data_IF_594226402258
#
_entry.id   IF_594226402258
#
_cell.length_a   1.000
_cell.length_b   1.000
_cell.length_c   1.000
_cell.angle_alpha   90.00
_cell.angle_beta   90.00
_cell.angle_gamma   90.00
#
_symmetry.space_group_name_H-M   'P 1'
#
loop_
_entity.id
_entity.type
_entity.pdbx_description
1 polymer ?
#
# COMPACT_ATOMS: atom_id res chain seq x y z
N UNK A 1 -64.60 -53.95 40.10
CA UNK A 1 -63.95 -53.58 39.22
C UNK A 1 -62.66 -53.21 40.01
N UNK A 2 -61.64 -54.03 39.47
CA UNK A 2 -60.24 -53.45 39.77
C UNK A 2 -59.70 -52.43 40.07
N UNK A 3 -59.01 -51.42 40.87
CA UNK A 3 -57.90 -50.22 40.29
C UNK A 3 -57.29 -50.11 39.42
N UNK A 4 -57.02 -51.27 38.71
CA UNK A 4 -55.84 -50.91 37.96
C UNK A 4 -57.07 -50.55 36.47
N UNK A 5 -58.00 -51.46 36.60
CA UNK A 5 -59.22 -51.01 34.98
C UNK A 5 -59.61 -49.54 35.36
N UNK A 6 -60.06 -49.02 36.66
CA UNK A 6 -59.99 -47.66 36.32
C UNK A 6 -58.98 -46.59 36.10
N UNK A 7 -57.99 -47.18 36.64
CA UNK A 7 -56.61 -46.07 35.93
C UNK A 7 -56.58 -46.08 34.35
N UNK A 8 -56.35 -46.98 33.92
CA UNK A 8 -56.40 -47.88 32.37
C UNK A 8 -57.67 -47.09 31.72
N UNK A 9 -58.77 -46.47 32.38
CA UNK A 9 -59.28 -46.24 31.37
C UNK A 9 -59.17 -43.86 31.40
N UNK A 10 -59.04 -44.12 32.79
CA UNK A 10 -58.53 -42.43 32.84
C UNK A 10 -57.26 -42.27 31.68
N UNK A 11 -56.36 -43.00 31.88
CA UNK A 11 -55.09 -42.61 31.09
C UNK A 11 -55.82 -42.85 29.23
N UNK A 12 -56.30 -43.69 28.83
CA UNK A 12 -56.63 -43.77 27.55
C UNK A 12 -57.57 -42.31 27.92
N UNK A 13 -58.25 -41.37 28.09
CA UNK A 13 -59.13 -40.34 27.93
C UNK A 13 -58.19 -39.39 27.88
N UNK A 14 -56.93 -39.38 28.71
CA UNK A 14 -56.16 -38.44 29.28
C UNK A 14 -55.47 -38.55 27.68
N UNK A 15 -55.00 -39.75 27.17
CA UNK A 15 -54.10 -39.94 25.72
C UNK A 15 -54.82 -39.21 25.05
N UNK A 16 -56.71 -39.22 24.76
CA UNK A 16 -56.86 -38.98 23.37
C UNK A 16 -57.29 -37.40 23.06
N UNK A 17 -57.38 -36.55 24.77
CA UNK A 17 -57.40 -35.23 24.81
C UNK A 17 -55.91 -34.49 24.78
N UNK A 18 -54.84 -35.41 25.46
CA UNK A 18 -53.64 -35.00 24.43
C UNK A 18 -53.31 -34.94 23.59
N UNK A 19 -53.89 -35.40 22.55
CA UNK A 19 -53.38 -36.44 21.14
C UNK A 19 -54.11 -34.99 20.07
N UNK A 20 -55.31 -34.56 20.25
CA UNK A 20 -56.16 -33.44 19.78
C UNK A 20 -55.41 -32.16 20.27
N UNK A 21 -54.94 -31.92 21.22
CA UNK A 21 -54.22 -30.75 21.59
C UNK A 21 -52.78 -30.48 20.69
N UNK A 22 -52.05 -31.72 20.75
CA UNK A 22 -50.94 -31.92 20.36
C UNK A 22 -51.12 -31.54 18.41
N UNK A 23 -52.15 -32.03 18.10
CA UNK A 23 -52.70 -31.45 16.65
C UNK A 23 -52.93 -30.23 16.45
N UNK A 24 -53.67 -29.72 17.25
CA UNK A 24 -53.77 -28.15 17.43
C UNK A 24 -52.78 -27.27 17.61
N UNK A 25 -51.86 -27.87 18.17
CA UNK A 25 -50.29 -27.18 18.58
C UNK A 25 -49.64 -26.99 17.68
N UNK A 26 -49.56 -27.98 17.01
CA UNK A 26 -48.62 -28.38 15.53
C UNK A 26 -49.10 -27.39 14.87
N UNK A 27 -50.13 -27.50 14.26
CA UNK A 27 -51.09 -26.75 12.83
C UNK A 27 -50.50 -25.13 13.44
N UNK A 28 -50.93 -24.62 14.85
CA UNK A 28 -50.57 -23.15 15.40
C UNK A 28 -48.86 -23.29 15.23
N UNK A 29 -48.00 -23.89 15.81
CA UNK A 29 -46.73 -23.48 15.40
C UNK A 29 -46.18 -23.59 14.16
N UNK A 30 -46.88 -24.49 12.92
CA UNK A 30 -46.32 -24.71 11.56
C UNK A 30 -47.04 -23.08 11.14
N UNK A 31 -48.42 -22.62 11.55
CA UNK A 31 -48.44 -21.28 10.90
C UNK A 31 -47.36 -20.49 11.19
N UNK A 32 -47.32 -20.25 12.67
CA UNK A 32 -46.44 -19.08 13.31
C UNK A 32 -44.73 -19.40 12.43
N UNK A 33 -44.34 -20.24 12.51
CA UNK A 33 -43.31 -20.95 11.92
C UNK A 33 -43.13 -20.35 10.28
N UNK A 34 -44.29 -20.78 9.53
CA UNK A 34 -44.42 -20.43 8.04
C UNK A 34 -44.17 -18.93 7.97
N UNK A 35 -45.16 -17.85 8.98
CA UNK A 35 -45.07 -16.62 8.62
C UNK A 35 -43.58 -16.23 9.03
N UNK A 36 -43.05 -16.46 10.16
CA UNK A 36 -41.66 -16.10 10.68
C UNK A 36 -40.54 -16.21 9.72
N UNK A 37 -40.67 -17.64 9.15
CA UNK A 37 -39.81 -17.56 8.33
C UNK A 37 -39.93 -16.66 6.91
N UNK A 38 -40.84 -16.46 6.78
CA UNK A 38 -41.08 -15.40 5.46
C UNK A 38 -40.71 -14.14 5.43
N UNK A 39 -40.96 -13.48 6.94
CA UNK A 39 -41.04 -12.67 7.29
C UNK A 39 -39.41 -12.35 7.78
N UNK A 40 -38.35 -13.39 7.82
CA UNK A 40 -36.90 -13.34 8.14
C UNK A 40 -36.93 -13.45 6.51
N UNK A 41 -37.05 -13.94 5.94
CA UNK A 41 -36.39 -14.26 4.20
C UNK A 41 -36.50 -12.47 3.67
N UNK A 42 -37.81 -12.08 4.14
CA UNK A 42 -37.69 -10.69 3.51
C UNK A 42 -36.67 -9.61 4.24
N UNK A 43 -36.62 -9.76 5.43
CA UNK A 43 -35.97 -8.86 5.95
C UNK A 43 -34.34 -9.31 5.72
N UNK A 44 -34.01 -10.24 5.71
CA UNK A 44 -32.59 -10.89 4.90
C UNK A 44 -32.29 -10.60 3.69
N UNK A 45 -33.61 -10.46 2.43
CA UNK A 45 -33.42 -9.59 0.83
C UNK A 45 -33.38 -8.35 0.95
N UNK A 46 -34.33 -7.62 2.34
CA UNK A 46 -34.19 -6.37 2.20
C UNK A 46 -32.53 -5.91 2.78
N UNK A 47 -31.83 -6.63 3.56
CA UNK A 47 -30.58 -6.29 4.18
C UNK A 47 -29.50 -6.22 3.33
N UNK A 48 -29.94 -7.46 2.28
CA UNK A 48 -28.61 -7.67 1.36
C UNK A 48 -28.89 -6.62 0.38
N UNK A 49 -29.73 -6.06 0.02
CA UNK A 49 -30.16 -4.86 -0.86
C UNK A 49 -29.85 -3.86 -0.38
N UNK A 50 -29.93 -3.83 0.98
CA UNK A 50 -29.19 -2.69 1.49
C UNK A 50 -27.53 -2.69 1.80
N UNK A 51 -26.75 -3.61 1.66
CA UNK A 51 -25.68 -3.90 1.62
C UNK A 51 -25.22 -3.76 0.18
N UNK A 52 -25.45 -4.23 -0.92
CA UNK A 52 -25.35 -3.71 -2.24
C UNK A 52 -25.18 -2.51 -2.53
N UNK A 53 -26.55 -1.23 -2.37
CA UNK A 53 -26.70 0.35 -2.10
C UNK A 53 -25.65 0.93 -1.31
N UNK A 54 -25.18 0.02 -0.17
CA UNK A 54 -23.83 0.71 0.58
C UNK A 54 -22.83 0.70 0.11
N UNK A 55 -22.55 -0.59 -0.65
CA UNK A 55 -20.83 -1.32 -1.60
C UNK A 55 -20.96 0.13 -2.87
N UNK A 56 -22.23 0.41 -3.31
CA UNK A 56 -22.23 1.08 -4.64
C UNK A 56 -21.75 2.63 -3.89
N UNK A 57 -22.29 2.94 -2.83
CA UNK A 57 -22.08 4.15 -2.22
C UNK A 57 -20.70 4.17 -1.96
N UNK A 58 -20.01 3.29 -1.35
CA UNK A 58 -18.60 3.22 -1.14
C UNK A 58 -17.87 3.48 -2.17
N UNK A 59 -18.34 2.96 -3.15
CA UNK A 59 -17.32 2.83 -4.47
C UNK A 59 -17.54 4.01 -5.27
N UNK A 60 -18.46 4.67 -5.69
CA UNK A 60 -18.35 6.44 -5.61
C UNK A 60 -17.89 6.79 -5.00
N UNK A 61 -17.53 7.19 -3.69
CA UNK A 61 -17.51 7.63 -2.79
C UNK A 61 -15.72 7.91 -2.58
N UNK A 62 -15.16 6.63 -2.89
CA UNK A 62 -13.94 5.88 -3.27
C UNK A 62 -13.18 6.75 -4.12
N UNK A 63 -14.14 6.35 -5.72
CA UNK A 63 -13.94 7.14 -6.82
C UNK A 63 -13.64 8.47 -6.99
N UNK A 64 -14.90 9.55 -6.48
CA UNK A 64 -14.94 10.84 -6.44
C UNK A 64 -13.79 11.23 -5.28
N UNK A 65 -13.91 10.74 -4.10
CA UNK A 65 -12.57 11.45 -3.08
C UNK A 65 -11.00 11.29 -3.63
N UNK A 66 -10.62 10.21 -4.46
CA UNK A 66 -9.92 9.65 -4.82
C UNK A 66 -9.43 10.17 -5.89
N UNK A 67 -10.66 10.81 -7.21
CA UNK A 67 -10.47 11.83 -8.26
C UNK A 67 -9.93 13.00 -7.75
N UNK A 68 -10.84 13.76 -6.46
CA UNK A 68 -10.54 15.28 -6.10
C UNK A 68 -8.88 15.18 -5.84
N UNK A 69 -8.88 14.02 -4.99
CA UNK A 69 -7.45 14.27 -4.36
C UNK A 69 -6.74 14.01 -5.20
N UNK A 70 -6.44 13.00 -6.62
CA UNK A 70 -5.26 12.84 -7.37
C UNK A 70 -5.58 14.24 -8.32
N UNK A 71 -6.98 15.03 -8.39
CA UNK A 71 -6.97 16.38 -9.07
C UNK A 71 -5.79 17.08 -7.99
N UNK A 72 -6.13 17.51 -6.81
CA UNK A 72 -5.59 18.02 -6.01
C UNK A 72 -4.03 17.91 -5.81
N UNK A 73 -3.26 16.96 -6.00
CA UNK A 73 -2.43 16.27 -6.03
C UNK A 73 -1.84 16.62 -7.50
N UNK A 74 -2.34 16.73 -8.82
CA UNK A 74 -1.54 17.19 -9.58
C UNK A 74 -1.76 18.41 -9.79
N UNK A 75 -2.19 19.41 -9.68
CA UNK A 75 -2.75 20.74 -9.77
C UNK A 75 -1.77 20.96 -8.42
N UNK A 76 -0.97 20.65 -7.28
CA UNK A 76 -0.31 20.45 -6.80
C UNK A 76 1.14 20.73 -7.36
N UNK A 77 1.12 19.52 -8.10
CA UNK A 77 2.46 19.02 -8.65
C UNK A 77 2.74 20.29 -9.87
N UNK A 78 2.04 20.19 -10.70
CA UNK A 78 1.70 21.30 -11.31
C UNK A 78 1.94 22.76 -11.24
N UNK A 79 1.86 22.99 -10.08
CA UNK A 79 2.14 24.84 -9.74
C UNK A 79 3.35 24.43 -9.35
N UNK A 80 3.93 23.23 -8.25
CA UNK A 80 5.43 22.95 -7.80
C UNK A 80 6.62 22.86 -8.96
N UNK A 81 5.81 22.02 -10.00
CA UNK A 81 6.54 21.68 -11.04
C UNK A 81 6.10 22.35 -11.85
N UNK A 82 5.83 23.85 -12.46
CA UNK A 82 5.50 23.86 -13.93
C UNK A 82 6.28 23.27 -14.90
N UNK A 83 5.69 21.77 -15.79
CA UNK A 83 6.55 21.68 -17.09
C UNK A 83 7.29 23.08 -17.68
N UNK A 84 8.07 23.62 -17.46
CA UNK A 84 8.75 24.21 -18.37
C UNK A 84 8.86 23.87 -20.13
N UNK A 85 8.03 24.21 -20.97
CA UNK A 85 8.22 24.56 -22.09
C UNK A 85 9.04 25.17 -22.12
N UNK A 86 10.35 25.11 -22.47
CA UNK A 86 11.40 26.49 -22.99
C UNK A 86 12.29 26.59 -22.05
N UNK A 87 13.67 26.10 -22.22
CA UNK A 87 15.41 26.46 -21.93
C UNK A 87 15.65 26.21 -21.23
N UNK A 88 16.43 24.80 -20.91
CA UNK A 88 16.91 24.16 -20.19
C UNK A 88 18.25 24.32 -19.38
N UNK A 89 18.72 25.02 -20.04
CA UNK A 89 20.56 25.19 -19.21
C UNK A 89 20.95 26.24 -18.60
N UNK A 90 20.43 27.16 -18.19
CA UNK A 90 20.72 28.58 -16.67
C UNK A 90 20.38 28.43 -15.90
N UNK A 91 19.47 27.95 -15.44
CA UNK A 91 18.26 28.59 -14.05
C UNK A 91 18.51 27.03 -12.96
N UNK A 92 19.19 26.00 -13.29
CA UNK A 92 19.84 25.19 -11.79
C UNK A 92 20.52 25.59 -10.83
N UNK A 93 21.29 26.41 -11.22
CA UNK A 93 22.49 26.95 -10.09
C UNK A 93 20.99 28.00 -8.99
N UNK A 94 20.36 28.57 -9.51
CA UNK A 94 19.33 29.71 -8.83
C UNK A 94 18.69 29.48 -8.24
N UNK A 95 18.09 28.10 -8.73
CA UNK A 95 17.20 27.59 -8.29
C UNK A 95 17.18 26.93 -6.89
N UNK A 96 18.31 25.88 -7.01
CA UNK A 96 18.61 25.18 -5.50
C UNK A 96 18.82 25.81 -4.45
N UNK A 97 19.33 27.64 -4.96
CA UNK A 97 19.71 28.67 -3.56
C UNK A 97 18.14 29.04 -3.42
N UNK A 98 17.18 29.20 -4.21
CA UNK A 98 15.62 29.74 -3.99
C UNK A 98 14.79 28.81 -3.24
N UNK A 99 15.38 27.50 -3.82
CA UNK A 99 14.68 26.38 -2.67
C UNK A 99 14.48 26.11 -1.51
N UNK A 100 16.28 26.36 -1.29
CA UNK A 100 16.42 26.31 0.20
C UNK A 100 16.21 27.20 1.05
N UNK A 101 16.47 28.32 0.34
CA UNK A 101 15.56 29.55 1.09
C UNK A 101 14.41 29.51 1.36
N UNK A 102 12.96 29.54 0.40
CA UNK A 102 11.92 28.75 0.25
C UNK A 102 11.65 27.62 1.20
N UNK A 103 12.15 26.47 1.82
CA UNK A 103 12.46 25.87 2.61
C UNK A 103 12.18 26.04 3.67
N UNK A 104 13.94 26.60 4.13
CA UNK A 104 14.08 27.68 5.38
C UNK A 104 13.23 28.32 5.55
N UNK A 105 12.37 29.59 4.78
CA UNK A 105 11.55 30.18 4.68
C UNK A 105 9.80 29.48 5.52
N UNK A 106 9.53 28.03 4.68
CA UNK A 106 8.47 27.26 4.94
C UNK A 106 8.56 27.14 6.61
N UNK A 107 9.97 25.88 6.94
CA UNK A 107 10.47 25.27 8.11
C UNK A 107 10.36 26.70 9.28
N UNK A 108 10.37 28.31 9.08
CA UNK A 108 10.48 28.67 9.89
C UNK A 108 8.91 29.26 10.16
N UNK A 109 7.80 29.73 9.10
CA UNK A 109 6.40 29.84 9.03
C UNK A 109 5.63 28.73 10.12
N UNK A 110 6.31 27.05 9.51
CA UNK A 110 5.27 25.92 10.01
C UNK A 110 5.80 25.88 11.60
N UNK A 111 7.03 26.04 11.98
CA UNK A 111 7.47 26.43 13.29
C UNK A 111 6.78 27.17 14.04
N UNK A 112 6.50 28.49 13.56
CA UNK A 112 5.55 29.43 14.55
C UNK A 112 4.24 29.29 14.35
N UNK A 113 3.86 28.74 13.46
CA UNK A 113 2.23 28.16 13.02
C UNK A 113 1.83 27.11 14.15
N UNK A 114 2.99 26.21 14.00
CA UNK A 114 2.86 25.24 15.04
C UNK A 114 3.12 25.22 16.57
N UNK A 115 4.23 26.55 16.86
CA UNK A 115 4.25 27.08 17.88
C UNK A 115 3.19 27.71 19.09
N UNK A 116 2.08 28.70 17.62
CA UNK A 116 1.01 29.31 17.58
C UNK A 116 0.10 28.37 18.52
N UNK A 117 -0.27 26.98 17.76
CA UNK A 117 -1.26 25.89 17.62
C UNK A 117 -0.88 25.22 19.23
N UNK A 118 0.44 25.32 19.46
CA UNK A 118 0.95 24.48 20.71
C UNK A 118 0.80 24.93 21.69
N UNK A 119 0.52 26.50 21.83
CA UNK A 119 0.40 27.11 22.83
C UNK A 119 -1.02 27.69 23.00
N UNK A 120 -2.09 27.06 22.31
CA UNK A 120 -3.66 26.89 22.18
C UNK A 120 -3.84 25.80 23.01
N UNK A 121 -3.51 24.62 22.50
CA UNK A 121 -3.48 23.19 23.02
C UNK A 121 -2.36 22.81 23.58
N UNK A 122 -2.75 22.36 25.73
CA UNK A 122 -1.57 21.89 26.58
C UNK A 122 -1.87 20.20 25.53
N UNK A 123 -0.41 20.30 24.22
CA UNK A 123 0.07 19.11 24.11
C UNK A 123 0.93 18.91 25.09
N UNK A 124 1.53 17.66 25.79
CA UNK A 124 2.50 17.38 26.37
C UNK A 124 3.71 16.84 25.54
N UNK A 125 5.02 18.06 26.40
CA UNK A 125 6.49 17.57 25.71
C UNK A 125 6.71 15.88 24.77
N UNK A 126 6.36 15.42 25.68
CA UNK A 126 5.94 13.36 25.54
C UNK A 126 5.25 13.48 24.50
N UNK A 127 4.02 13.32 23.92
CA UNK A 127 3.75 13.26 22.54
C UNK A 127 4.67 14.28 21.37
N UNK A 128 4.67 15.09 21.88
CA UNK A 128 5.75 16.03 20.72
C UNK A 128 6.54 15.03 20.14
N UNK A 129 7.81 14.62 21.21
CA UNK A 129 8.87 13.27 20.97
C UNK A 129 8.51 12.57 20.10
N UNK A 130 7.55 11.59 20.41
CA UNK A 130 6.54 10.43 19.79
C UNK A 130 6.46 10.54 18.60
N UNK A 131 5.76 11.90 18.11
CA UNK A 131 5.58 12.04 17.10
C UNK A 131 6.74 12.69 16.21
N UNK A 132 7.00 13.47 16.36
CA UNK A 132 8.97 13.44 15.73
C UNK A 132 9.76 12.58 15.26
N UNK A 133 9.51 11.15 16.42
CA UNK A 133 10.44 10.12 16.19
C UNK A 133 9.66 9.46 14.92
N UNK A 134 8.48 9.63 15.23
CA UNK A 134 7.43 8.72 13.96
C UNK A 134 7.57 9.35 12.59
N UNK A 135 7.77 10.72 12.51
CA UNK A 135 8.05 11.58 11.27
C UNK A 135 9.59 11.12 10.86
N UNK A 136 10.91 11.12 12.07
CA UNK A 136 11.87 10.71 11.57
C UNK A 136 12.07 9.41 11.44
N UNK A 137 11.49 8.55 11.54
CA UNK A 137 11.47 7.09 10.81
C UNK A 137 10.75 6.93 9.30
N UNK A 138 9.55 7.75 9.40
CA UNK A 138 8.70 7.67 8.34
C UNK A 138 9.78 8.44 7.23
N UNK A 139 10.39 9.51 7.29
CA UNK A 139 11.39 10.18 6.68
C UNK A 139 12.74 9.23 6.08
N UNK A 140 13.52 8.22 7.40
CA UNK A 140 14.34 7.90 6.97
C UNK A 140 13.92 6.42 6.43
N UNK A 141 13.12 5.74 6.61
CA UNK A 141 12.19 5.09 5.84
C UNK A 141 12.10 5.05 4.56
N UNK A 142 11.45 5.80 4.25
CA UNK A 142 11.38 6.82 2.39
C UNK A 142 12.66 6.58 2.19
N UNK A 143 13.59 7.21 2.49
CA UNK A 143 15.14 7.26 2.20
C UNK A 143 15.81 5.89 1.29
N UNK A 144 15.50 5.26 2.59
CA UNK A 144 15.94 3.81 2.48
C UNK A 144 15.45 3.46 1.29
N UNK A 145 14.15 3.26 1.11
CA UNK A 145 13.33 2.58 0.06
C UNK A 145 13.63 2.91 -1.22
N UNK A 146 13.68 4.54 -1.25
CA UNK A 146 14.11 5.36 -2.46
C UNK A 146 15.56 4.76 -3.02
N UNK A 147 16.65 4.66 -2.02
CA UNK A 147 18.00 4.50 -2.31
C UNK A 147 17.67 2.95 -2.86
N UNK A 148 16.82 1.75 -2.38
CA UNK A 148 16.43 0.46 -2.41
C UNK A 148 15.92 0.23 -4.02
N UNK A 149 15.06 1.14 -4.66
CA UNK A 149 14.35 1.19 -6.00
C UNK A 149 15.64 1.78 -6.50
N UNK A 150 16.44 2.76 -6.32
CA UNK A 150 17.24 3.19 -7.26
C UNK A 150 18.66 2.44 -7.63
N UNK A 151 19.08 1.74 -6.27
CA UNK A 151 20.05 0.94 -6.69
C UNK A 151 19.54 -0.21 -7.73
N UNK A 152 18.33 -1.01 -6.94
CA UNK A 152 17.47 -2.29 -8.02
C UNK A 152 17.68 -2.26 -9.60
N UNK A 153 17.32 0.05 -9.91
CA UNK A 153 16.77 0.25 -11.12
C UNK A 153 18.53 0.15 -11.95
N UNK A 154 19.35 0.48 -11.14
CA UNK A 154 20.94 0.68 -11.82
C UNK A 154 21.55 -0.29 -12.05
N UNK A 155 21.26 -1.76 -10.94
CA UNK A 155 21.57 -2.89 -11.30
C UNK A 155 21.17 -3.25 -12.40
N UNK A 156 19.94 -3.68 -12.65
CA UNK A 156 19.06 -3.81 -13.60
C UNK A 156 18.98 -3.25 -15.12
N UNK A 157 19.65 -1.96 -15.09
CA UNK A 157 20.46 -1.49 -16.24
C UNK A 157 21.56 -2.09 -16.86
N UNK A 158 22.54 -2.70 -15.63
CA UNK A 158 24.06 -2.57 -15.82
C UNK A 158 23.92 -4.42 -16.13
N UNK A 159 22.74 -5.33 -15.35
CA UNK A 159 22.66 -6.29 -15.97
C UNK A 159 21.92 -6.22 -17.74
N UNK A 160 20.89 -5.61 -17.75
CA UNK A 160 20.71 -5.32 -19.32
C UNK A 160 21.80 -5.25 -20.46
N UNK A 161 22.54 -4.04 -19.85
CA UNK A 161 23.81 -4.13 -20.83
C UNK A 161 24.66 -4.93 -21.14
N UNK A 162 25.16 -5.79 -19.91
CA UNK A 162 25.75 -6.91 -19.71
C UNK A 162 25.51 -7.75 -20.91
N UNK A 163 24.13 -8.24 -20.77
CA UNK A 163 23.21 -9.35 -21.87
C UNK A 163 23.16 -8.32 -23.27
N UNK A 164 22.80 -7.66 -23.19
CA UNK A 164 23.33 -6.93 -24.91
C UNK A 164 24.31 -7.19 -25.85
N UNK A 165 25.36 -6.66 -24.52
CA UNK A 165 27.09 -6.83 -25.30
C UNK A 165 27.48 -8.21 -25.09
N UNK A 166 26.99 -9.67 -24.40
CA UNK A 166 27.17 -10.63 -25.14
C UNK A 166 26.44 -11.24 -25.83
N UNK A 167 25.22 -10.98 -26.05
CA UNK A 167 24.27 -11.32 -27.61
C UNK A 167 25.06 -10.91 -28.41
N UNK A 168 25.93 -9.86 -28.54
CA UNK A 168 26.94 -9.10 -29.68
C UNK A 168 27.88 -10.03 -29.97
N UNK A 169 28.47 -10.85 -28.89
CA UNK A 169 29.76 -11.77 -29.16
C UNK A 169 30.31 -10.84 -29.07
N UNK A 170 30.48 -9.71 -28.27
CA UNK A 170 31.69 -8.52 -27.91
C UNK A 170 32.37 -9.03 -26.44
N UNK A 171 33.26 -8.78 -26.30
CA UNK A 171 34.33 -9.01 -24.82
C UNK A 171 33.74 -7.27 -24.02
N UNK A 172 33.12 -8.03 -23.18
CA UNK A 172 32.20 -6.84 -22.27
C UNK A 172 33.66 -6.15 -21.08
N UNK A 173 33.77 -4.80 -21.69
CA UNK A 173 35.18 -4.08 -21.13
C UNK A 173 34.10 -3.20 -19.79
N UNK A 174 35.12 -3.35 -18.10
CA UNK A 174 33.79 -2.06 -17.84
C UNK A 174 34.30 -0.51 -18.22
N UNK A 175 35.39 -0.41 -18.48
CA UNK A 175 35.37 1.10 -19.18
C UNK A 175 34.22 1.33 -19.75
N UNK A 176 33.46 0.74 -20.89
CA UNK A 176 32.42 0.32 -22.14
C UNK A 176 31.10 0.70 -21.22
N UNK A 177 31.19 -0.42 -20.20
CA UNK A 177 29.64 -0.20 -19.22
C UNK A 177 29.86 1.30 -18.78
N UNK A 178 30.78 1.96 -18.05
CA UNK A 178 30.74 3.42 -17.30
C UNK A 178 30.92 4.17 -18.56
N UNK A 179 31.68 4.34 -19.71
CA UNK A 179 30.72 4.84 -20.76
C UNK A 179 29.76 5.17 -20.99
N UNK A 180 29.22 3.81 -21.51
CA UNK A 180 27.94 3.77 -21.86
C UNK A 180 26.91 4.37 -21.08
N UNK A 181 26.60 4.06 -19.37
CA UNK A 181 26.45 4.25 -18.49
C UNK A 181 26.63 6.34 -17.56
N UNK A 182 27.97 6.63 -18.16
CA UNK A 182 27.99 7.71 -17.91
C UNK A 182 26.98 8.65 -18.11
N UNK A 183 26.60 8.65 -19.50
CA UNK A 183 25.55 9.47 -19.68
C UNK A 183 24.41 9.73 -19.02
N UNK A 184 24.01 8.72 -18.42
CA UNK A 184 22.45 8.42 -17.01
C UNK A 184 23.03 8.49 -16.26
N UNK A 185 24.00 8.18 -15.41
CA UNK A 185 24.39 7.99 -13.97
C UNK A 185 25.61 8.47 -13.82
N UNK A 186 25.98 8.87 -12.87
CA UNK A 186 27.02 8.93 -12.09
C UNK A 186 27.97 7.59 -12.38
N UNK A 187 29.74 8.01 -12.82
CA UNK A 187 30.35 6.97 -13.07
C UNK A 187 30.67 6.07 -11.66
N UNK A 188 31.00 7.42 -10.44
CA UNK A 188 31.50 6.49 -9.14
C UNK A 188 30.46 5.47 -8.42
N UNK A 189 29.03 5.46 -9.17
CA UNK A 189 27.83 4.60 -8.20
C UNK A 189 27.57 3.23 -9.02
N UNK A 190 28.43 3.92 -10.58
CA UNK A 190 28.27 2.69 -11.22
C UNK A 190 29.16 1.57 -10.96
N UNK A 191 30.05 2.54 -10.57
CA UNK A 191 31.72 1.10 -10.34
C UNK A 191 31.09 0.69 -8.77
N UNK A 192 30.68 1.29 -7.92
CA UNK A 192 30.38 0.83 -6.48
C UNK A 192 29.19 -0.24 -6.33
N UNK A 193 28.03 -0.07 -7.44
CA UNK A 193 27.18 -0.94 -7.70
C UNK A 193 27.72 -2.07 -8.33
N UNK A 194 28.58 -2.23 -9.21
CA UNK A 194 29.47 -3.22 -9.79
C UNK A 194 30.36 -3.79 -9.19
N UNK A 195 31.25 -2.95 -7.99
CA UNK A 195 31.49 -3.96 -6.81
C UNK A 195 30.72 -4.54 -5.86
N UNK A 196 29.87 -4.26 -5.46
CA UNK A 196 28.45 -4.99 -4.80
C UNK A 196 28.28 -6.26 -5.90
N UNK A 197 28.14 -6.18 -7.23
CA UNK A 197 27.06 -7.30 -8.17
C UNK A 197 28.45 -8.30 -7.87
N UNK A 198 29.66 -7.95 -8.15
CA UNK A 198 31.14 -8.85 -7.72
C UNK A 198 30.51 -9.48 -6.49
N UNK A 199 30.78 -8.96 -5.74
CA UNK A 199 30.77 -9.52 -4.01
C UNK A 199 29.39 -10.53 -3.71
N UNK A 200 28.52 -10.12 -4.39
CA UNK A 200 27.24 -10.88 -4.36
C UNK A 200 27.40 -12.09 -5.48
N UNK A 201 28.27 -12.20 -6.06
CA UNK A 201 28.63 -13.40 -6.66
C UNK A 201 28.01 -13.27 -8.07
N UNK A 202 27.15 -12.23 -8.39
CA UNK A 202 26.41 -12.06 -9.74
C UNK A 202 27.24 -11.68 -11.23
N UNK A 203 28.75 -11.50 -11.12
CA UNK A 203 29.65 -10.79 -12.05
C UNK A 203 30.91 -11.51 -11.36
N UNK A 204 31.54 -12.03 -12.65
CA UNK A 204 32.65 -12.91 -12.84
C UNK A 204 33.69 -11.63 -13.30
N UNK A 205 34.63 -11.35 -12.55
CA UNK A 205 35.87 -10.40 -13.30
C UNK A 205 36.75 -11.68 -13.74
N UNK A 206 37.48 -10.97 -14.47
CA UNK A 206 38.75 -11.70 -14.78
C UNK A 206 40.02 -11.48 -14.46
N UNK A 207 40.13 -10.43 -13.31
CA UNK A 207 41.16 -10.07 -12.18
C UNK A 207 40.79 -9.97 -11.11
N UNK A 208 41.75 -10.06 -9.58
CA UNK A 208 40.79 -9.65 -8.53
C UNK A 208 40.30 -8.14 -8.14
N UNK A 209 40.56 -7.20 -8.89
CA UNK A 209 39.86 -6.22 -8.61
C UNK A 209 39.55 -5.45 -9.54
N UNK A 210 38.56 -4.25 -9.98
CA UNK A 210 38.33 -3.91 -10.71
C UNK A 210 38.88 -2.40 -11.79
N UNK A 211 39.57 -3.00 -12.71
CA UNK A 211 40.11 -2.05 -13.69
C UNK A 211 39.61 -2.04 -14.68
N UNK A 212 39.93 -0.80 -15.12
CA UNK A 212 38.75 0.08 -17.05
C UNK A 212 38.99 -1.29 -17.87
N UNK A 213 40.13 -2.20 -18.13
CA UNK A 213 40.00 -3.09 -19.07
C UNK A 213 39.90 -4.67 -18.76
N UNK A 214 39.12 -4.60 -17.16
CA UNK A 214 38.48 -5.83 -16.23
C UNK A 214 37.34 -6.17 -17.48
N UNK A 215 37.79 -7.53 -18.07
CA UNK A 215 36.47 -8.52 -18.82
C UNK A 215 35.32 -8.99 -17.82
N UNK A 216 34.27 -8.56 -17.73
CA UNK A 216 32.91 -8.60 -16.90
C UNK A 216 32.33 -9.59 -17.82
N UNK A 217 31.70 -10.70 -16.80
CA UNK A 217 30.60 -11.93 -17.28
C UNK A 217 29.66 -11.80 -16.45
N UNK A 218 28.48 -11.87 -16.92
CA UNK A 218 27.51 -12.16 -16.01
C UNK A 218 27.26 -13.40 -15.66
N UNK A 219 27.52 -13.53 -14.54
CA UNK A 219 27.46 -15.71 -13.86
C UNK A 219 25.80 -15.74 -13.31
N UNK A 220 25.21 -16.30 -14.44
CA UNK A 220 23.78 -16.92 -14.00
C UNK A 220 22.67 -16.09 -13.55
#
# INVERSE_FOLDING_TARGET
MTNIEISSIIASCTSVILAIVAIALSILFFRMSSLLSESTKEASKSISAGVERLEKLFDKLYADTFSMMKEAYSDMRKHIWPEESTNTDKITEEVEKKADEKVNLLKVEINKELSKMFQTQKITSAKLSSMRHLIDKAVSSSRRVEIEAREETVRNQIRHLIRMMQRERKKVVADEIVDRLANKLNPSKVISEMEKMVDEGELSLNTDSLGPETIIKLLR
#
